data_IF_480693373204
#
_entry.id   IF_480693373204
#
_cell.length_a   1.000
_cell.length_b   1.000
_cell.length_c   1.000
_cell.angle_alpha   90.00
_cell.angle_beta   90.00
_cell.angle_gamma   90.00
#
_symmetry.space_group_name_H-M   'P 1'
#
loop_
_entity.id
_entity.type
_entity.pdbx_description
1 polymer ?
#
# COMPACT_ATOMS: atom_id res chain seq x y z
N UNK A 1 0.62 79.31 19.84
CA UNK A 1 1.12 79.19 21.20
C UNK A 1 0.79 77.87 22.01
N UNK A 2 -0.02 76.72 22.16
CA UNK A 2 1.21 75.49 21.77
C UNK A 2 0.08 74.51 21.44
N UNK A 3 0.23 73.57 20.35
CA UNK A 3 0.54 72.34 20.17
C UNK A 3 0.23 71.63 21.55
N UNK A 4 -0.49 70.38 21.67
CA UNK A 4 0.34 69.16 21.15
C UNK A 4 -1.13 68.22 21.62
N UNK A 5 -1.74 67.36 21.46
CA UNK A 5 -2.41 65.97 21.66
C UNK A 5 -3.50 65.02 20.66
N UNK A 6 -3.56 64.68 19.89
CA UNK A 6 -3.85 63.45 19.15
C UNK A 6 -3.52 62.24 19.80
N UNK A 7 -5.26 61.91 20.31
CA UNK A 7 -4.60 60.11 20.89
C UNK A 7 -3.89 59.30 19.83
N UNK A 8 -3.06 58.44 20.60
CA UNK A 8 -2.48 57.73 20.39
C UNK A 8 -3.45 56.12 19.89
N UNK A 9 -4.82 56.19 19.49
CA UNK A 9 -5.59 55.28 19.58
C UNK A 9 -5.80 54.07 18.24
N UNK A 10 -5.39 54.45 16.76
CA UNK A 10 -5.96 54.48 15.63
C UNK A 10 -4.60 53.45 14.91
N UNK A 11 -3.48 53.95 15.36
CA UNK A 11 -2.97 52.24 14.97
C UNK A 11 -2.34 51.33 15.44
N UNK A 12 -2.43 51.16 16.16
CA UNK A 12 -3.08 49.37 16.98
C UNK A 12 -3.81 48.49 16.58
N UNK A 13 -4.77 48.99 16.00
CA UNK A 13 -5.77 48.17 15.63
C UNK A 13 -5.40 47.64 14.14
N UNK A 14 -5.10 48.19 12.88
CA UNK A 14 -4.25 47.71 11.64
C UNK A 14 -2.89 46.97 11.77
N UNK A 15 -2.08 47.24 12.81
CA UNK A 15 -1.31 46.59 12.94
C UNK A 15 -1.32 44.95 13.58
N UNK A 16 -2.48 45.00 14.51
CA UNK A 16 -2.90 43.92 15.09
C UNK A 16 -3.99 42.51 14.08
N UNK A 17 -3.79 43.21 13.35
CA UNK A 17 -4.55 42.61 11.84
C UNK A 17 -3.88 41.82 10.84
N UNK A 18 -2.67 42.36 10.77
CA UNK A 18 -1.76 41.98 10.25
C UNK A 18 -0.71 41.00 10.50
N UNK A 19 -0.56 41.87 11.88
CA UNK A 19 0.01 40.25 12.97
C UNK A 19 -0.87 39.03 13.05
N UNK A 20 -1.73 39.60 12.68
CA UNK A 20 -2.75 38.21 13.13
C UNK A 20 -2.80 36.97 12.20
N UNK A 21 -2.87 37.94 10.57
CA UNK A 21 -2.89 37.04 9.36
C UNK A 21 -1.66 36.42 8.93
N UNK A 22 -0.74 37.74 9.77
CA UNK A 22 0.86 36.97 9.43
C UNK A 22 1.57 35.82 10.39
N UNK A 23 0.68 35.81 11.73
CA UNK A 23 1.07 34.30 12.15
C UNK A 23 -0.06 33.21 11.87
N UNK A 24 -1.52 33.59 11.05
CA UNK A 24 -2.13 32.69 10.48
C UNK A 24 -1.41 31.68 8.93
N UNK A 25 -0.81 33.26 8.14
CA UNK A 25 0.15 32.61 7.22
C UNK A 25 1.08 31.37 7.93
N UNK A 26 1.50 31.86 8.39
CA UNK A 26 3.19 31.58 9.17
C UNK A 26 2.69 29.94 9.82
N UNK A 27 1.21 30.25 10.30
CA UNK A 27 1.02 28.44 10.72
C UNK A 27 0.49 27.86 9.60
N UNK A 28 -0.23 28.30 9.07
CA UNK A 28 -1.01 27.46 7.50
C UNK A 28 -0.09 27.29 7.01
N UNK A 29 1.45 27.62 6.98
CA UNK A 29 2.66 27.08 5.90
C UNK A 29 3.42 26.15 6.57
N UNK A 30 3.45 25.69 7.78
CA UNK A 30 3.63 24.40 8.20
C UNK A 30 2.43 23.62 8.69
N UNK A 31 1.39 23.96 8.01
CA UNK A 31 0.81 22.70 7.35
C UNK A 31 1.07 22.13 6.18
N UNK A 32 1.78 20.68 6.21
CA UNK A 32 1.56 20.45 5.03
C UNK A 32 0.90 20.13 4.39
N UNK A 33 0.78 20.90 2.93
CA UNK A 33 -0.57 21.25 1.86
C UNK A 33 -0.10 19.39 1.41
N UNK A 34 -1.35 18.93 1.63
CA UNK A 34 -1.60 17.39 1.22
C UNK A 34 -1.64 17.85 -0.83
N UNK A 35 -0.83 17.56 -1.34
CA UNK A 35 -0.74 17.74 -2.43
C UNK A 35 -1.92 16.29 -3.20
N UNK A 36 -2.62 16.84 -3.83
CA UNK A 36 -3.60 16.29 -4.77
C UNK A 36 -2.85 15.67 -6.26
N UNK A 37 -3.27 14.82 -7.05
CA UNK A 37 -3.32 14.56 -7.99
C UNK A 37 -4.23 15.34 -9.05
N UNK A 38 -4.16 15.16 -10.29
CA UNK A 38 -4.97 15.68 -11.90
C UNK A 38 -6.41 15.11 -10.88
N UNK A 39 -7.44 15.38 -11.37
CA UNK A 39 -8.23 14.72 -10.96
C UNK A 39 -9.25 13.81 -11.92
N UNK A 40 -9.90 12.90 -11.80
CA UNK A 40 -10.49 11.60 -12.45
C UNK A 40 -11.72 12.19 -13.22
N UNK A 41 -12.25 11.48 -14.15
CA UNK A 41 -13.09 11.83 -14.48
C UNK A 41 -14.32 11.25 -13.55
N UNK A 42 -15.25 11.96 -13.51
CA UNK A 42 -16.90 11.70 -12.44
C UNK A 42 -16.96 9.58 -12.63
N UNK A 43 -17.30 9.48 -13.80
CA UNK A 43 -17.54 8.32 -13.49
C UNK A 43 -16.48 6.84 -12.58
N UNK A 44 -15.58 7.16 -12.98
CA UNK A 44 -14.05 6.71 -12.56
C UNK A 44 -14.33 7.03 -11.35
N UNK A 45 -14.21 8.14 -10.49
CA UNK A 45 -13.32 8.71 -9.01
C UNK A 45 -15.04 7.93 -8.08
N UNK A 46 -16.19 7.92 -9.20
CA UNK A 46 -17.44 7.95 -8.31
C UNK A 46 -17.61 6.20 -7.26
N UNK A 47 -16.45 6.01 -8.16
CA UNK A 47 -16.35 3.93 -8.44
C UNK A 47 -15.76 3.85 -7.52
N UNK A 48 -13.96 4.53 -7.44
CA UNK A 48 -13.08 4.28 -6.89
C UNK A 48 -13.38 4.95 -5.31
N UNK A 49 -14.59 5.62 -5.44
CA UNK A 49 -14.39 6.63 -3.94
C UNK A 49 -15.24 5.24 -3.16
N UNK A 50 -16.29 4.62 -2.95
CA UNK A 50 -17.05 3.71 -2.52
C UNK A 50 -16.11 2.37 -2.10
N UNK A 51 -14.77 2.17 -2.91
CA UNK A 51 -14.11 0.96 -2.52
C UNK A 51 -13.30 0.45 -1.67
N UNK A 52 -12.71 1.63 -0.69
CA UNK A 52 -12.24 1.37 0.33
C UNK A 52 -12.80 1.20 1.88
N UNK A 53 -14.45 1.81 1.62
CA UNK A 53 -15.56 1.32 2.80
C UNK A 53 -16.12 0.56 2.69
N UNK A 54 -15.68 -0.72 1.81
CA UNK A 54 -16.67 -2.15 1.62
C UNK A 54 -16.14 -3.22 2.07
N UNK A 55 -16.76 -3.49 3.26
CA UNK A 55 -16.43 -4.82 4.07
C UNK A 55 -16.30 -5.99 2.65
N UNK A 56 -15.12 -6.78 2.76
CA UNK A 56 -15.37 -7.91 1.94
C UNK A 56 -16.40 -8.97 2.48
N UNK A 57 -17.33 -9.34 1.87
CA UNK A 57 -18.16 -10.32 2.07
C UNK A 57 -17.56 -11.90 2.07
N UNK A 58 -17.99 -12.52 2.60
CA UNK A 58 -17.69 -13.80 2.53
C UNK A 58 -17.52 -14.64 0.95
N UNK A 59 -18.66 -13.96 0.08
CA UNK A 59 -19.20 -14.59 -1.64
C UNK A 59 -18.28 -13.75 -2.38
N UNK A 60 -17.79 -12.13 -1.81
CA UNK A 60 -16.46 -11.42 -2.63
C UNK A 60 -15.64 -12.40 -2.66
N UNK A 61 -15.01 -12.61 -1.33
CA UNK A 61 -13.83 -13.36 -1.24
C UNK A 61 -13.69 -14.79 -1.60
N UNK A 62 -14.73 -15.64 -1.63
CA UNK A 62 -14.66 -17.01 -2.57
C UNK A 62 -14.62 -16.42 -4.17
N UNK A 63 -15.75 -15.20 -4.39
CA UNK A 63 -15.06 -15.12 -6.17
C UNK A 63 -13.81 -14.82 -6.66
N UNK A 64 -12.84 -13.99 -5.01
CA UNK A 64 -11.72 -13.77 -5.96
C UNK A 64 -10.85 -14.74 -5.58
N UNK A 65 -10.68 -15.97 -4.54
CA UNK A 65 -10.22 -17.61 -4.74
C UNK A 65 -10.46 -17.70 -6.31
N UNK A 66 -11.47 -18.09 -6.84
CA UNK A 66 -11.78 -18.59 -8.15
C UNK A 66 -11.47 -17.86 -9.23
N UNK A 67 -11.70 -16.40 -9.45
CA UNK A 67 -10.98 -15.46 -10.50
C UNK A 67 -9.33 -15.44 -10.38
N UNK A 68 -9.03 -15.06 -9.31
CA UNK A 68 -7.52 -15.11 -9.18
C UNK A 68 -6.62 -15.72 -8.63
N UNK A 69 -6.69 -17.06 -9.47
CA UNK A 69 -5.70 -17.65 -9.48
C UNK A 69 -4.40 -17.24 -9.66
N UNK A 70 -3.29 -18.01 -8.75
CA UNK A 70 -1.71 -17.78 -9.10
C UNK A 70 -1.50 -18.72 -10.16
N UNK A 71 -0.73 -17.95 -10.90
CA UNK A 71 -0.34 -18.72 -12.13
C UNK A 71 0.48 -19.56 -11.86
N UNK A 72 0.61 -20.42 -12.66
CA UNK A 72 1.59 -21.55 -12.94
C UNK A 72 3.22 -21.26 -12.88
N UNK A 73 3.41 -20.47 -14.03
CA UNK A 73 4.56 -19.34 -13.87
C UNK A 73 4.95 -17.88 -13.22
N UNK A 74 3.90 -17.93 -12.05
CA UNK A 74 4.07 -16.81 -11.43
C UNK A 74 3.49 -17.32 -9.68
N UNK A 75 4.21 -18.53 -9.70
CA UNK A 75 3.99 -18.65 -7.81
C UNK A 75 4.59 -17.93 -7.21
N UNK A 76 5.52 -17.32 -7.14
CA UNK A 76 6.08 -16.21 -6.06
C UNK A 76 4.79 -15.13 -5.68
N UNK A 77 3.96 -15.20 -6.53
CA UNK A 77 2.80 -14.74 -5.83
C UNK A 77 1.85 -14.91 -4.70
N UNK A 78 2.36 -16.24 -4.90
CA UNK A 78 1.71 -17.14 -3.74
C UNK A 78 2.12 -16.82 -2.04
N UNK A 79 0.81 -16.92 -0.85
CA UNK A 79 0.96 -16.45 0.59
C UNK A 79 2.05 -17.33 0.62
N UNK A 80 3.40 -16.90 1.46
CA UNK A 80 4.57 -18.03 1.71
C UNK A 80 3.87 -18.84 3.38
N UNK A 81 3.58 -19.73 3.51
CA UNK A 81 3.29 -20.45 4.38
C UNK A 81 4.49 -20.38 5.64
N UNK A 82 3.84 -20.46 6.62
CA UNK A 82 4.95 -20.62 7.93
C UNK A 82 5.92 -22.80 7.75
N UNK A 83 6.98 -22.24 7.96
CA UNK A 83 7.31 -23.46 7.75
C UNK A 83 6.64 -24.39 8.85
N UNK A 84 6.62 -25.78 8.68
CA UNK A 84 5.97 -27.00 9.39
C UNK A 84 6.57 -27.09 10.69
N UNK A 85 7.84 -26.95 10.76
CA UNK A 85 8.23 -27.02 12.32
C UNK A 85 8.23 -26.32 12.82
N UNK A 86 7.88 -24.53 12.57
CA UNK A 86 7.70 -23.42 13.14
C UNK A 86 6.53 -23.13 13.48
N UNK A 87 5.44 -23.57 12.56
CA UNK A 87 3.86 -23.71 13.01
C UNK A 87 3.50 -24.25 14.33
N UNK A 88 4.41 -25.73 14.35
CA UNK A 88 4.04 -26.54 15.28
C UNK A 88 4.08 -25.65 17.12
N UNK A 89 5.12 -25.02 16.82
CA UNK A 89 6.21 -24.54 18.08
C UNK A 89 5.08 -23.00 18.25
N UNK A 90 4.55 -22.67 17.11
CA UNK A 90 4.02 -21.19 17.13
C UNK A 90 2.43 -21.17 18.28
N UNK A 91 2.22 -20.62 19.66
CA UNK A 91 1.05 -20.37 20.51
C UNK A 91 -0.02 -19.90 19.41
N UNK A 92 -1.36 -20.65 19.83
CA UNK A 92 -2.71 -19.96 19.22
C UNK A 92 -2.54 -18.75 18.97
N UNK A 93 -2.20 -18.02 19.59
CA UNK A 93 -2.21 -16.22 19.85
C UNK A 93 -1.43 -16.10 18.70
N UNK A 94 -0.36 -16.29 18.16
CA UNK A 94 0.56 -16.12 17.12
C UNK A 94 -0.36 -16.79 15.71
N UNK A 95 -0.60 -17.88 15.66
CA UNK A 95 -1.47 -18.37 14.68
C UNK A 95 -2.61 -17.77 14.16
N UNK A 96 -3.24 -16.95 14.86
CA UNK A 96 -3.80 -16.13 14.65
C UNK A 96 -3.67 -15.19 14.10
N UNK A 97 -3.05 -14.42 14.37
CA UNK A 97 -1.88 -13.22 14.42
C UNK A 97 -1.55 -13.29 13.33
N UNK A 98 -0.62 -14.55 12.98
CA UNK A 98 -0.24 -14.42 11.44
C UNK A 98 -1.46 -14.85 10.63
N UNK A 99 -2.26 -15.46 10.86
CA UNK A 99 -3.48 -15.82 9.88
C UNK A 99 -4.06 -14.65 9.58
N UNK A 100 -4.53 -13.62 10.58
CA UNK A 100 -4.82 -12.07 10.00
C UNK A 100 -3.82 -11.25 8.80
N UNK A 101 -2.67 -11.55 8.94
CA UNK A 101 -2.04 -11.31 7.77
C UNK A 101 -1.51 -11.90 6.80
N UNK A 102 -1.75 -13.57 6.92
CA UNK A 102 -1.74 -13.69 5.32
C UNK A 102 -3.34 -13.80 4.47
N UNK A 103 -4.03 -13.20 5.38
CA UNK A 103 -5.68 -12.73 4.60
C UNK A 103 -5.21 -11.23 3.78
N UNK A 104 -4.55 -10.47 4.42
CA UNK A 104 -4.19 -9.41 4.53
C UNK A 104 -3.15 -9.20 2.95
N UNK A 105 -1.61 -10.13 3.09
CA UNK A 105 -1.52 -10.78 1.89
C UNK A 105 -1.91 -11.49 0.78
N UNK A 106 -2.85 -11.83 1.15
CA UNK A 106 -3.88 -12.88 -0.46
C UNK A 106 -4.14 -11.95 -0.45
N UNK A 107 -4.80 -10.62 -0.28
CA UNK A 107 -5.50 -9.78 -1.14
C UNK A 107 -4.14 -8.95 -1.92
N UNK A 108 -3.19 -9.07 -1.15
CA UNK A 108 -2.50 -8.03 -2.58
C UNK A 108 -1.94 -9.17 -3.56
N UNK A 109 -1.93 -10.47 -3.38
CA UNK A 109 -1.70 -11.28 -3.98
C UNK A 109 -2.52 -11.78 -5.19
N UNK A 110 -3.85 -11.36 -4.63
CA UNK A 110 -5.22 -11.48 -5.94
C UNK A 110 -5.03 -10.08 -6.88
N UNK A 111 -4.33 -9.20 -6.35
CA UNK A 111 -4.47 -7.59 -6.95
C UNK A 111 -2.88 -8.03 -7.81
N UNK A 112 -1.95 -8.75 -7.30
CA UNK A 112 -1.11 -8.52 -8.46
C UNK A 112 -1.38 -9.66 -9.61
N UNK A 113 -2.24 -11.00 -8.89
CA UNK A 113 -3.13 -11.95 -10.42
C UNK A 113 -3.46 -10.60 -11.23
N UNK A 114 -4.73 -10.19 -11.02
CA UNK A 114 -5.59 -9.07 -11.92
C UNK A 114 -4.96 -7.83 -12.24
N UNK A 115 -3.78 -7.81 -11.99
CA UNK A 115 -3.05 -7.04 -12.61
C UNK A 115 -2.17 -7.74 -13.77
N UNK A 116 -1.42 -8.64 -13.31
CA UNK A 116 -0.68 -9.30 -14.46
C UNK A 116 -1.64 -9.98 -16.03
N UNK A 117 -2.90 -10.10 -15.17
CA UNK A 117 -4.06 -9.97 -16.59
C UNK A 117 -4.01 -9.19 -17.33
N UNK A 118 -4.68 -8.40 -16.91
CA UNK A 118 -4.52 -6.75 -17.35
C UNK A 118 -3.32 -6.73 -18.63
N UNK A 119 -2.30 -6.66 -17.86
CA UNK A 119 -0.67 -6.66 -18.25
C UNK A 119 -0.98 -7.59 -19.64
N UNK A 120 -1.37 -8.89 -19.70
CA UNK A 120 -1.67 -10.14 -20.66
C UNK A 120 -2.12 -9.65 -21.80
N UNK A 121 -3.97 -8.74 -21.38
CA UNK A 121 -4.46 -8.18 -22.11
C UNK A 121 -3.70 -7.15 -22.74
N UNK A 122 -3.14 -6.60 -22.15
CA UNK A 122 -2.59 -4.79 -23.30
C UNK A 122 -1.53 -5.56 -24.14
N UNK A 123 -0.69 -6.36 -23.90
CA UNK A 123 -0.34 -7.27 -25.07
C UNK A 123 -0.80 -8.02 -25.97
N UNK A 124 -1.88 -8.90 -26.01
CA UNK A 124 -2.62 -9.38 -26.75
C UNK A 124 -3.34 -8.07 -28.02
N UNK A 125 -3.60 -7.13 -27.41
CA UNK A 125 -4.57 -5.71 -27.89
C UNK A 125 -3.04 -4.97 -28.76
N UNK A 126 -2.15 -5.05 -28.23
CA UNK A 126 -0.89 -4.33 -28.80
C UNK A 126 -0.64 -5.41 -30.39
N UNK A 127 -0.22 -6.79 -29.82
CA UNK A 127 0.40 -7.49 -30.42
C UNK A 127 -0.92 -7.69 -31.58
N UNK A 128 -2.17 -7.97 -31.68
CA UNK A 128 -3.53 -7.35 -32.62
C UNK A 128 -3.90 -5.85 -33.36
N UNK A 129 -2.23 -5.32 -32.93
CA UNK A 129 -2.14 -3.95 -33.64
C UNK A 129 -3.75 -2.86 -33.05
N UNK A 130 -4.12 -2.90 -32.11
CA UNK A 130 -5.20 -2.60 -31.73
C UNK A 130 -4.86 -1.46 -30.89
N UNK A 131 -3.86 -1.30 -30.25
CA UNK A 131 -3.10 -0.51 -29.38
C UNK A 131 -1.80 0.61 -30.20
N UNK A 132 -1.68 1.84 -30.07
CA UNK A 132 -0.61 2.31 -30.79
C UNK A 132 0.69 1.97 -29.64
N UNK A 133 2.02 2.62 -30.10
CA UNK A 133 3.04 2.82 -29.19
C UNK A 133 2.59 3.49 -28.03
N UNK A 134 2.09 4.74 -28.22
CA UNK A 134 1.99 5.56 -27.03
C UNK A 134 0.94 5.56 -26.38
N UNK A 135 -0.19 4.49 -27.09
CA UNK A 135 -1.06 3.80 -25.48
C UNK A 135 -0.58 2.66 -25.12
N UNK A 136 0.08 2.14 -25.33
CA UNK A 136 0.90 0.99 -24.66
C UNK A 136 1.52 1.66 -23.67
N UNK A 137 2.32 2.76 -24.01
CA UNK A 137 3.53 3.37 -22.75
C UNK A 137 2.65 3.76 -21.53
N UNK A 138 1.49 4.49 -22.40
CA UNK A 138 0.89 5.45 -21.63
C UNK A 138 -0.69 4.40 -20.77
N UNK A 139 -0.80 3.20 -20.62
CA UNK A 139 -1.01 2.29 -19.79
C UNK A 139 -0.02 1.50 -19.34
N UNK A 140 0.46 0.86 -19.65
CA UNK A 140 1.49 0.16 -19.24
C UNK A 140 2.60 0.49 -17.89
N UNK A 141 2.47 1.74 -18.01
CA UNK A 141 3.51 1.93 -17.43
C UNK A 141 2.89 2.16 -16.07
N UNK A 142 2.25 2.72 -15.57
CA UNK A 142 1.45 2.96 -14.11
C UNK A 142 0.89 1.63 -14.02
N UNK A 143 0.53 0.78 -14.77
CA UNK A 143 -0.31 -1.25 -14.41
C UNK A 143 1.56 -1.86 -13.66
N UNK A 144 2.52 -1.43 -14.58
CA UNK A 144 3.63 -1.91 -13.88
C UNK A 144 4.24 -1.38 -12.83
N UNK A 145 3.99 -0.17 -12.60
CA UNK A 145 4.14 0.73 -11.14
C UNK A 145 3.36 0.35 -9.94
N UNK A 146 2.27 -0.22 -10.32
CA UNK A 146 1.34 -0.71 -9.16
C UNK A 146 1.71 -2.15 -9.08
N UNK A 147 2.28 -3.01 -10.00
CA UNK A 147 2.27 -4.48 -9.94
C UNK A 147 3.59 -3.99 -9.13
N UNK A 148 4.28 -2.85 -9.22
CA UNK A 148 6.09 -3.19 -8.53
C UNK A 148 5.37 -2.72 -6.86
N UNK A 149 4.35 -1.85 -6.86
CA UNK A 149 4.43 -1.48 -5.74
C UNK A 149 3.33 -2.86 -4.82
N UNK A 150 2.41 -2.91 -4.91
CA UNK A 150 2.16 -4.33 -4.90
C UNK A 150 2.94 -5.57 -4.53
N UNK A 151 4.11 -5.65 -5.44
CA UNK A 151 5.02 -6.56 -5.33
C UNK A 151 5.76 -6.33 -3.93
N UNK A 152 6.17 -5.25 -3.47
CA UNK A 152 7.09 -4.52 -2.66
C UNK A 152 5.94 -4.24 -1.06
N UNK A 153 4.58 -4.55 -1.22
CA UNK A 153 3.72 -4.96 0.02
C UNK A 153 3.69 -6.15 0.47
N UNK A 154 3.43 -6.83 -0.94
CA UNK A 154 3.33 -8.88 -0.51
C UNK A 154 4.62 -9.16 0.15
N UNK A 155 5.95 -8.44 -0.26
CA UNK A 155 7.30 -8.96 0.25
C UNK A 155 7.25 -8.18 1.82
N UNK A 156 7.05 -6.82 1.76
CA UNK A 156 7.15 -6.33 3.71
C UNK A 156 6.05 -7.06 4.60
N UNK A 157 4.91 -7.35 4.19
CA UNK A 157 3.75 -8.12 4.63
C UNK A 157 4.43 -9.56 4.91
N UNK A 158 5.46 -10.02 4.30
CA UNK A 158 5.88 -11.13 4.66
C UNK A 158 7.10 -10.82 5.91
N UNK A 159 8.49 -10.18 5.76
CA UNK A 159 9.17 -9.29 6.62
C UNK A 159 8.52 -8.71 7.59
N UNK A 160 7.50 -8.22 7.93
CA UNK A 160 6.21 -8.02 9.22
C UNK A 160 6.03 -9.30 10.01
N UNK A 161 5.58 -10.27 9.24
CA UNK A 161 5.50 -11.66 10.11
C UNK A 161 6.17 -12.26 10.21
N UNK A 162 7.85 -11.91 9.96
CA UNK A 162 8.61 -12.84 10.34
C UNK A 162 8.98 -11.98 11.49
N UNK A 163 8.87 -10.29 11.60
CA UNK A 163 9.70 -9.37 12.62
C UNK A 163 7.90 -9.66 13.92
N UNK A 164 7.26 -10.44 13.67
CA UNK A 164 6.15 -10.52 14.81
C UNK A 164 6.43 -11.56 15.68
N UNK A 165 6.66 -12.88 14.67
CA UNK A 165 7.16 -14.08 14.96
C UNK A 165 8.26 -14.57 15.75
N UNK A 166 8.93 -13.21 15.45
CA UNK A 166 10.97 -13.17 16.27
C UNK A 166 10.43 -13.02 17.72
N UNK A 167 9.55 -11.84 18.04
CA UNK A 167 9.60 -11.42 18.99
C UNK A 167 8.78 -12.89 20.50
N UNK A 168 8.09 -14.14 19.66
CA UNK A 168 7.71 -15.11 20.74
C UNK A 168 8.27 -16.18 20.55
N UNK A 169 9.74 -15.84 19.45
CA UNK A 169 10.39 -17.59 18.95
C UNK A 169 11.53 -16.84 18.82
N UNK A 170 12.14 -16.75 19.92
CA UNK A 170 13.85 -16.58 20.14
C UNK A 170 15.07 -16.98 19.17
N UNK A 171 14.46 -18.32 18.58
CA UNK A 171 15.18 -19.68 17.47
C UNK A 171 15.48 -18.96 16.23
N UNK A 172 13.95 -18.17 15.74
CA UNK A 172 14.11 -17.50 14.26
C UNK A 172 15.13 -16.17 14.06
N UNK A 173 15.39 -15.94 15.13
CA UNK A 173 16.19 -14.56 15.02
C UNK A 173 17.25 -14.71 13.73
N UNK A 174 18.09 -15.10 13.62
CA UNK A 174 18.89 -15.11 12.14
C UNK A 174 17.98 -15.45 11.17
N UNK A 175 17.23 -16.20 11.10
CA UNK A 175 16.18 -16.22 9.56
C UNK A 175 15.50 -15.21 9.87
N UNK A 176 15.30 -14.17 10.70
CA UNK A 176 14.60 -12.86 10.07
C UNK A 176 15.15 -11.89 9.48
N UNK A 177 16.48 -12.38 9.18
CA UNK A 177 16.58 -11.06 8.48
C UNK A 177 16.39 -10.76 6.95
N UNK A 178 16.30 -9.83 6.38
CA UNK A 178 15.91 -9.65 4.75
C UNK A 178 16.63 -10.12 3.71
N UNK A 179 18.12 -10.74 4.31
CA UNK A 179 19.02 -11.69 3.46
C UNK A 179 18.52 -13.03 3.09
N UNK A 180 17.74 -13.37 4.03
CA UNK A 180 17.30 -14.64 3.40
C UNK A 180 15.90 -14.90 2.94
N UNK A 181 16.20 -15.22 1.78
CA UNK A 181 14.84 -15.02 0.43
C UNK A 181 13.30 -15.59 1.43
N UNK A 182 12.66 -14.85 0.82
CA UNK A 182 11.14 -15.67 1.21
C UNK A 182 10.51 -16.75 -0.17
N UNK A 183 10.65 -17.98 0.27
CA UNK A 183 10.30 -18.52 -0.83
C UNK A 183 8.36 -18.83 -0.67
N UNK A 184 8.47 -20.42 -1.33
CA UNK A 184 6.60 -21.00 -0.70
C UNK A 184 6.97 -21.07 0.95
N UNK A 185 8.20 -20.79 1.60
CA UNK A 185 8.10 -20.48 3.14
C UNK A 185 8.33 -19.85 3.44
N UNK A 186 7.80 -18.91 4.64
CA UNK A 186 8.07 -17.46 5.16
C UNK A 186 9.60 -17.30 5.71
N UNK A 187 9.90 -18.48 6.25
CA UNK A 187 11.74 -18.55 6.66
C UNK A 187 12.34 -18.90 5.39
N UNK A 188 12.51 -19.55 4.41
CA UNK A 188 12.62 -19.93 3.16
C UNK A 188 12.85 -21.40 3.53
N UNK A 189 13.55 -22.19 2.32
CA UNK A 189 13.35 -23.60 2.68
C UNK A 189 14.61 -24.56 3.68
N UNK A 190 15.43 -23.53 3.78
CA UNK A 190 16.66 -23.69 5.14
C UNK A 190 16.38 -23.65 6.34
N UNK A 191 16.12 -24.03 7.22
CA UNK A 191 15.72 -23.47 8.43
C UNK A 191 17.38 -23.43 9.58
N UNK A 192 18.07 -24.55 9.26
CA UNK A 192 19.69 -24.38 9.57
C UNK A 192 20.67 -23.28 9.05
N UNK A 193 20.33 -22.47 8.14
CA UNK A 193 20.83 -21.29 8.07
C UNK A 193 21.26 -19.91 9.33
#
# INVERSE_FOLDING_TARGET
>A
MLMQDIPEGYASLETRDDAMDEIDQILSSHMERQMFGEALSDSVALSYKSIPGIDMSKETSDRFKELYKVPENAKQFQVPKVNSHVWRVMSAKDRTTDGKSQIIQQMVAYALVAQSRVTDSIRQLAMAQKLSKEDVRSILAPVMDAAAALGQAHREISMHRRSQLRATLPALKPLCSRATPVTEYLFGDNLDA
#
